data_IF_157964710989
#
_entry.id   IF_157964710989
#
_cell.length_a   1.000
_cell.length_b   1.000
_cell.length_c   1.000
_cell.angle_alpha   90.00
_cell.angle_beta   90.00
_cell.angle_gamma   90.00
#
_symmetry.space_group_name_H-M   'P 1'
#
loop_
_entity.id
_entity.type
_entity.pdbx_description
1 polymer ?
#
# COMPACT_ATOMS: atom_id res chain seq x y z
N UNK A 1 -0.32 -7.13 12.45
CA UNK A 1 0.59 -6.43 11.30
C UNK A 1 1.81 -6.71 11.03
N UNK A 2 2.33 -7.54 9.89
CA UNK A 2 3.83 -7.50 9.79
C UNK A 2 4.30 -6.27 9.78
N UNK A 3 5.69 -5.78 10.54
CA UNK A 3 6.65 -5.23 10.46
C UNK A 3 8.06 -4.99 9.20
N UNK A 4 7.23 -3.94 8.67
CA UNK A 4 8.57 -3.84 7.69
C UNK A 4 9.10 -3.30 8.45
N UNK A 5 10.54 -4.17 8.40
CA UNK A 5 11.90 -3.21 9.23
C UNK A 5 12.32 -1.98 8.19
N UNK A 6 12.19 -0.51 8.82
CA UNK A 6 12.82 0.81 8.17
C UNK A 6 13.47 0.55 7.10
N UNK A 7 14.57 -0.35 7.08
CA UNK A 7 15.81 -0.39 6.31
C UNK A 7 14.91 -1.38 4.80
N UNK A 8 13.85 -1.81 4.55
CA UNK A 8 13.67 -2.65 3.62
C UNK A 8 12.62 -2.04 2.51
N UNK A 9 12.14 -0.75 3.29
CA UNK A 9 10.82 -0.06 2.44
C UNK A 9 11.63 0.77 1.31
N UNK A 10 11.16 0.49 0.02
CA UNK A 10 11.56 0.51 -1.13
C UNK A 10 10.26 1.01 -1.99
N UNK A 11 10.50 2.01 -3.30
CA UNK A 11 9.32 1.92 -4.05
C UNK A 11 9.38 0.44 -4.81
N UNK A 12 10.12 -0.70 -5.28
CA UNK A 12 10.02 -1.52 -5.49
C UNK A 12 9.74 -2.53 -4.91
N UNK A 13 10.08 -2.49 -3.35
CA UNK A 13 8.75 -3.18 -2.80
C UNK A 13 7.13 -2.58 -2.63
N UNK A 14 7.12 -1.63 -3.02
CA UNK A 14 5.65 -1.23 -3.36
C UNK A 14 4.86 -1.62 -4.04
N UNK A 15 5.65 -1.28 -5.39
CA UNK A 15 5.23 -1.61 -6.53
C UNK A 15 5.38 -3.04 -6.53
N UNK A 16 6.13 -4.17 -5.85
CA UNK A 16 5.58 -5.76 -5.45
C UNK A 16 4.20 -5.64 -4.82
N UNK A 17 3.85 -5.18 -3.89
CA UNK A 17 2.93 -4.93 -2.48
C UNK A 17 1.65 -4.16 -3.62
N UNK A 18 1.46 -3.44 -4.33
CA UNK A 18 0.59 -3.41 -5.21
C UNK A 18 0.35 -4.42 -6.08
N UNK A 19 0.87 -4.63 -7.25
CA UNK A 19 0.81 -5.76 -7.72
C UNK A 19 0.33 -7.12 -7.38
N UNK A 20 0.64 -7.02 -5.99
CA UNK A 20 -0.40 -8.26 -4.82
C UNK A 20 -1.21 -7.76 -4.49
N UNK A 21 -2.03 -6.74 -4.36
CA UNK A 21 -3.27 -5.84 -4.26
C UNK A 21 -3.98 -6.23 -5.19
N UNK A 22 -3.37 -6.12 -6.26
CA UNK A 22 -4.20 -6.09 -7.62
C UNK A 22 -4.60 -7.67 -7.89
N UNK A 23 -3.56 -8.60 -8.19
CA UNK A 23 -3.74 -9.72 -7.90
C UNK A 23 -4.95 -10.38 -6.97
N UNK A 24 -4.98 -9.80 -5.94
CA UNK A 24 -5.86 -9.95 -4.90
C UNK A 24 -6.93 -9.51 -5.34
N UNK A 25 -7.42 -8.39 -5.22
CA UNK A 25 -8.83 -7.61 -5.97
C UNK A 25 -9.44 -8.32 -7.01
N UNK A 26 -8.82 -8.87 -7.89
CA UNK A 26 -8.72 -9.36 -9.18
C UNK A 26 -9.56 -11.43 -8.20
N UNK A 27 -9.01 -11.89 -8.01
CA UNK A 27 -9.77 -13.02 -7.02
C UNK A 27 -10.59 -12.76 -6.56
N UNK A 28 -10.67 -12.04 -5.89
CA UNK A 28 -11.84 -11.25 -4.72
C UNK A 28 -13.15 -11.05 -5.42
N UNK A 29 -12.82 -10.62 -6.55
CA UNK A 29 -14.09 -10.37 -7.50
C UNK A 29 -14.91 -11.17 -8.37
N UNK A 30 -13.68 -12.16 -8.54
CA UNK A 30 -14.17 -13.76 -8.96
C UNK A 30 -14.81 -14.76 -8.28
N UNK A 31 -14.17 -14.49 -6.63
CA UNK A 31 -15.12 -15.02 -5.88
C UNK A 31 -16.56 -14.28 -5.16
N UNK A 32 -16.70 -13.13 -5.59
CA UNK A 32 -17.74 -12.32 -5.13
C UNK A 32 -18.93 -13.04 -6.50
N UNK A 33 -18.20 -12.58 -7.61
CA UNK A 33 -19.05 -13.17 -8.65
C UNK A 33 -19.68 -14.59 -9.30
N UNK A 34 -18.64 -15.44 -8.57
CA UNK A 34 -19.12 -16.94 -8.13
C UNK A 34 -20.48 -17.18 -6.86
N UNK A 35 -19.90 -16.33 -5.76
CA UNK A 35 -20.81 -16.41 -4.85
C UNK A 35 -22.38 -16.29 -5.31
N UNK A 36 -22.25 -14.86 -6.11
CA UNK A 36 -23.38 -13.89 -6.03
C UNK A 36 -24.12 -15.17 -7.52
N UNK A 37 -23.28 -15.77 -8.55
CA UNK A 37 -24.08 -16.72 -8.93
C UNK A 37 -24.62 -18.34 -8.45
N UNK A 38 -23.73 -18.39 -7.65
CA UNK A 38 -23.92 -19.75 -6.97
C UNK A 38 -25.13 -19.66 -6.11
N UNK A 39 -25.25 -18.39 -5.47
CA UNK A 39 -25.89 -18.81 -3.55
C UNK A 39 -26.97 -17.03 -4.28
N UNK A 40 -27.16 -16.20 -5.27
CA UNK A 40 -27.83 -15.61 -5.05
C UNK A 40 -27.32 -14.31 -4.52
N UNK A 41 -26.69 -13.99 -3.29
CA UNK A 41 -26.39 -13.27 -2.33
C UNK A 41 -24.98 -12.87 -2.39
N UNK A 42 -23.96 -11.87 -1.69
CA UNK A 42 -23.11 -11.53 -1.38
C UNK A 42 -22.38 -11.25 0.24
N UNK A 43 -24.05 -11.58 0.97
CA UNK A 43 -24.03 -11.64 2.62
C UNK A 43 -23.39 -12.89 3.47
N UNK A 44 -22.26 -13.44 2.52
CA UNK A 44 -21.03 -13.94 2.66
C UNK A 44 -20.27 -13.33 4.11
N UNK A 45 -20.45 -13.39 5.22
CA UNK A 45 -19.22 -13.14 6.62
C UNK A 45 -17.81 -13.09 6.17
N UNK A 46 -17.83 -14.49 5.27
CA UNK A 46 -16.27 -14.76 4.70
C UNK A 46 -15.91 -13.41 4.04
N UNK A 47 -16.92 -13.33 2.91
CA UNK A 47 -16.63 -12.07 1.77
C UNK A 47 -16.16 -10.76 2.37
N UNK A 48 -17.28 -10.84 3.26
CA UNK A 48 -17.00 -9.22 3.94
C UNK A 48 -15.27 -9.08 4.79
N UNK A 49 -15.22 -10.38 5.68
CA UNK A 49 -13.82 -10.19 6.10
C UNK A 49 -12.67 -10.10 4.86
N UNK A 50 -12.90 -10.76 4.00
CA UNK A 50 -11.67 -10.96 3.28
C UNK A 50 -12.03 -8.82 2.34
N UNK A 51 -12.65 -8.78 2.22
CA UNK A 51 -12.65 -7.13 1.92
C UNK A 51 -12.24 -6.29 2.69
N UNK A 52 -12.36 -6.59 4.07
CA UNK A 52 -11.57 -5.56 5.16
C UNK A 52 -9.96 -5.81 5.25
N UNK A 53 -10.13 -7.59 4.92
CA UNK A 53 -8.57 -7.70 5.19
C UNK A 53 -7.60 -7.13 3.39
N UNK A 54 -8.22 -6.84 2.58
CA UNK A 54 -8.04 -5.97 0.81
C UNK A 54 -7.73 -4.86 1.48
N UNK A 55 -8.49 -3.90 1.95
CA UNK A 55 -8.91 -2.53 1.94
C UNK A 55 -7.41 -2.30 3.35
N UNK A 56 -7.52 -3.33 4.30
CA UNK A 56 -6.18 -2.87 5.56
C UNK A 56 -4.61 -2.98 4.42
N UNK A 57 -4.79 -3.83 3.95
CA UNK A 57 -3.07 -4.45 3.00
C UNK A 57 -3.12 -3.01 2.16
N UNK A 58 -4.27 -2.15 1.09
CA UNK A 58 -4.26 -1.56 0.72
C UNK A 58 -3.85 -0.36 1.16
N UNK A 59 -4.60 0.24 2.72
CA UNK A 59 -4.32 1.07 3.73
C UNK A 59 -2.71 1.18 3.74
N UNK A 60 -2.30 0.15 4.45
CA UNK A 60 -0.51 0.06 4.78
C UNK A 60 -0.03 0.42 3.57
N UNK A 61 -0.25 -0.28 2.55
CA UNK A 61 0.71 0.39 1.37
C UNK A 61 0.72 2.00 0.95
N UNK A 62 -0.32 2.19 0.88
CA UNK A 62 -0.43 3.55 1.26
C UNK A 62 0.24 4.94 2.13
N UNK A 63 0.17 4.04 3.28
CA UNK A 63 1.23 4.54 4.20
C UNK A 63 2.18 4.53 4.08
N UNK A 64 2.89 3.09 3.70
CA UNK A 64 3.92 3.35 3.19
C UNK A 64 5.01 4.00 2.05
N UNK A 65 4.02 4.57 1.29
CA UNK A 65 4.54 5.46 0.28
C UNK A 65 4.05 6.81 0.64
N UNK A 66 3.92 7.33 1.81
CA UNK A 66 3.61 8.37 2.32
C UNK A 66 4.93 8.77 2.65
N UNK A 67 5.47 7.77 3.76
CA UNK A 67 6.98 7.49 4.11
C UNK A 67 7.86 7.72 3.59
N UNK A 68 8.01 6.81 2.26
CA UNK A 68 8.76 7.25 0.93
C UNK A 68 8.89 8.60 0.32
N UNK A 69 7.53 8.92 0.48
CA UNK A 69 7.59 10.49 -0.25
C UNK A 69 8.56 11.55 0.57
N UNK A 70 7.88 11.61 1.85
CA UNK A 70 8.94 11.95 3.10
C UNK A 70 9.72 12.10 3.11
N UNK A 71 10.62 10.93 3.04
CA UNK A 71 12.26 10.97 2.85
C UNK A 71 12.72 11.34 1.46
N UNK A 72 11.94 10.91 0.50
CA UNK A 72 12.56 11.99 -0.81
C UNK A 72 12.60 14.02 -0.50
N UNK A 73 11.51 13.72 0.00
CA UNK A 73 11.52 15.28 0.34
C UNK A 73 12.22 16.02 1.11
N UNK A 74 12.33 15.34 2.81
CA UNK A 74 13.35 15.61 3.67
C UNK A 74 14.72 15.23 2.74
N UNK A 75 15.51 14.35 1.38
CA UNK A 75 16.74 14.81 1.54
C UNK A 75 16.64 15.54 0.22
N UNK A 76 15.73 16.31 -0.85
CA UNK A 76 15.43 17.34 -1.47
C UNK A 76 16.12 18.60 -0.87
N UNK A 77 15.58 18.95 0.77
CA UNK A 77 15.97 20.25 1.16
C UNK A 77 16.87 20.50 2.28
N UNK A 78 17.91 19.96 1.47
CA UNK A 78 19.25 20.64 1.94
C UNK A 78 19.38 21.89 1.44
N UNK A 79 19.28 23.28 2.60
CA UNK A 79 19.68 24.54 2.34
C UNK A 79 21.08 24.85 1.89
N UNK A 80 21.49 24.97 0.37
CA UNK A 80 22.37 25.56 0.20
C UNK A 80 23.37 25.98 1.16
N UNK A 81 24.12 25.65 1.56
CA UNK A 81 25.14 26.79 2.84
C UNK A 81 25.90 27.72 1.73
N UNK A 82 24.68 28.89 1.41
CA UNK A 82 26.06 30.32 0.99
C UNK A 82 26.94 30.45 1.98
N UNK A 83 28.08 30.43 1.76
CA UNK A 83 29.07 30.59 2.01
C UNK A 83 29.70 32.11 2.10
N UNK A 84 28.75 33.36 2.56
CA UNK A 84 29.62 34.49 2.51
C UNK A 84 30.47 34.71 3.36
N UNK A 85 31.51 34.71 2.67
CA UNK A 85 32.93 34.94 3.30
C UNK A 85 33.04 36.43 4.16
N UNK A 86 34.01 36.60 5.06
CA UNK A 86 34.57 37.23 5.37
C UNK A 86 34.59 38.61 4.60
N UNK A 87 34.15 39.92 5.21
CA UNK A 87 35.18 41.06 5.12
C UNK A 87 34.69 41.47 6.16
#
# INVERSE_FOLDING_TARGET
MREFGDKSLSWDTIGRLKAQADAWQDAFTQKCSRALRENGSLGDEALCAESTELENFMYSIMDMEKVLLARETECGEMPDQETTNQE
#
